data_IF_267343426169
#
_entry.id   IF_267343426169
#
_cell.length_a   1.000
_cell.length_b   1.000
_cell.length_c   1.000
_cell.angle_alpha   90.00
_cell.angle_beta   90.00
_cell.angle_gamma   90.00
#
_symmetry.space_group_name_H-M   'P 1'
#
loop_
_entity.id
_entity.type
_entity.pdbx_description
1 polymer ?
#
# COMPACT_ATOMS: atom_id res chain seq x y z
N UNK A 1 -11.23 -1.77 6.90
CA UNK A 1 -11.56 -1.51 5.59
C UNK A 1 -13.25 -1.08 5.04
N UNK A 2 -13.02 -0.24 4.45
CA UNK A 2 -14.05 0.84 3.51
C UNK A 2 -14.77 0.23 2.39
N UNK A 3 -14.37 -0.48 1.35
CA UNK A 3 -14.93 -0.61 0.56
C UNK A 3 -14.08 -1.63 -0.52
N UNK A 4 -14.83 -2.99 -1.24
CA UNK A 4 -14.21 -3.85 -1.36
C UNK A 4 -14.62 -3.53 -3.04
N UNK A 5 -13.70 -3.29 -4.16
CA UNK A 5 -14.32 -3.08 -5.50
C UNK A 5 -13.55 -4.77 -6.40
N UNK A 6 -14.86 -5.62 -6.68
CA UNK A 6 -14.94 -6.67 -7.60
C UNK A 6 -15.08 -6.76 -8.86
N UNK A 7 -13.69 -7.48 -9.45
CA UNK A 7 -13.00 -7.04 -11.13
C UNK A 7 -13.28 -8.45 -11.55
N UNK A 8 -13.60 -9.29 -10.63
CA UNK A 8 -13.50 -10.76 -11.02
C UNK A 8 -12.56 -11.67 -11.08
N UNK A 9 -11.22 -11.61 -11.56
CA UNK A 9 -9.93 -12.46 -11.59
C UNK A 9 -9.05 -11.47 -10.28
N UNK A 10 -9.21 -10.18 -9.69
CA UNK A 10 -9.11 -9.58 -9.02
C UNK A 10 -9.94 -8.92 -8.16
N UNK A 11 -9.72 -8.42 -7.00
CA UNK A 11 -10.49 -7.11 -6.54
C UNK A 11 -9.39 -6.15 -5.66
N UNK A 12 -10.00 -4.89 -5.09
CA UNK A 12 -9.19 -3.68 -4.87
C UNK A 12 -9.77 -3.53 -3.77
N UNK A 13 -9.23 -3.61 -2.47
CA UNK A 13 -9.28 -3.45 -1.18
C UNK A 13 -9.13 -1.79 -0.77
N UNK A 14 -10.10 -1.27 -0.51
CA UNK A 14 -9.38 0.19 0.27
C UNK A 14 -10.06 0.71 1.43
N UNK A 15 -8.60 1.19 2.19
CA UNK A 15 -9.38 1.19 3.63
C UNK A 15 -8.07 2.15 4.07
N UNK A 16 -8.04 1.89 5.33
CA UNK A 16 -6.68 3.30 6.37
C UNK A 16 -6.02 2.91 6.91
N UNK A 17 -5.22 3.09 6.96
CA UNK A 17 -4.07 2.88 8.31
C UNK A 17 -3.79 3.90 9.39
N UNK A 18 -4.05 3.57 10.60
CA UNK A 18 -3.92 5.01 11.31
C UNK A 18 -2.43 4.47 11.69
N UNK A 19 -2.04 5.88 11.27
CA UNK A 19 -0.19 6.12 12.02
C UNK A 19 -0.04 7.28 12.67
N UNK A 20 0.79 7.65 12.97
CA UNK A 20 1.36 8.65 14.22
C UNK A 20 0.79 10.12 13.83
N UNK A 21 0.42 10.56 12.49
CA UNK A 21 0.01 11.62 11.71
C UNK A 21 -1.60 11.80 11.33
N UNK A 22 -2.37 10.37 11.97
CA UNK A 22 -3.80 10.60 11.57
C UNK A 22 -3.79 9.18 10.28
N UNK A 23 -5.05 8.56 9.93
CA UNK A 23 -5.60 7.54 9.28
C UNK A 23 -4.90 8.20 7.68
N UNK A 24 -4.04 7.32 7.02
CA UNK A 24 -3.77 7.39 5.66
C UNK A 24 -4.44 6.34 5.15
N UNK A 25 -5.06 6.58 3.95
CA UNK A 25 -6.01 5.77 2.89
C UNK A 25 -4.74 4.50 2.52
N UNK A 26 -5.38 3.67 2.33
CA UNK A 26 -4.59 2.67 1.40
C UNK A 26 -5.18 1.62 0.52
N UNK A 27 -4.85 1.67 -0.57
CA UNK A 27 -5.60 0.74 -1.72
C UNK A 27 -4.46 -0.73 -2.14
N UNK A 28 -5.06 -2.16 -1.62
CA UNK A 28 -4.53 -3.13 -2.18
C UNK A 28 -4.65 -4.20 -3.23
N UNK A 29 -4.59 -4.48 -3.74
CA UNK A 29 -4.81 -5.10 -5.00
C UNK A 29 -5.14 -6.74 -4.41
N UNK A 30 -5.79 -7.30 -3.96
CA UNK A 30 -6.13 -8.99 -3.74
C UNK A 30 -6.87 -10.03 -5.03
N UNK A 31 -6.50 -11.25 -4.90
CA UNK A 31 -7.29 -11.77 -5.60
C UNK A 31 -8.78 -11.76 -5.53
N UNK A 32 -9.40 -12.08 -6.75
CA UNK A 32 -10.91 -11.57 -6.81
C UNK A 32 -11.96 -12.98 -6.20
N UNK A 33 -11.25 -14.13 -5.71
CA UNK A 33 -11.80 -14.66 -4.73
C UNK A 33 -11.50 -14.40 -3.29
N UNK A 34 -10.96 -13.59 -2.33
CA UNK A 34 -10.85 -12.89 -1.15
C UNK A 34 -12.48 -12.85 -0.40
N UNK A 35 -12.19 -13.23 0.68
CA UNK A 35 -13.16 -13.21 1.77
C UNK A 35 -13.03 -12.26 2.72
N UNK A 36 -12.18 -10.96 2.38
CA UNK A 36 -12.09 -9.39 2.76
C UNK A 36 -13.59 -8.45 2.92
N UNK A 37 -14.26 -8.25 3.79
CA UNK A 37 -15.37 -7.29 3.50
C UNK A 37 -15.01 -5.82 4.37
N UNK A 38 -16.10 -5.42 4.40
CA UNK A 38 -16.33 -3.83 4.95
C UNK A 38 -16.06 -4.07 6.22
N UNK A 39 -15.44 -3.60 6.96
CA UNK A 39 -14.82 -3.17 8.56
C UNK A 39 -14.40 -4.65 8.88
N UNK A 40 -13.54 -5.25 8.44
CA UNK A 40 -12.43 -5.69 8.34
C UNK A 40 -10.90 -5.03 8.70
N UNK A 41 -10.70 -5.59 9.73
CA UNK A 41 -9.21 -5.19 9.69
C UNK A 41 -8.35 -6.30 9.60
N UNK A 42 -7.36 -5.92 8.18
CA UNK A 42 -6.80 -7.02 8.09
C UNK A 42 -4.93 -6.96 8.03
N UNK A 43 -3.97 -7.38 8.13
CA UNK A 43 -2.70 -7.56 7.99
C UNK A 43 -2.36 -7.17 6.53
N UNK A 44 -1.87 -6.49 6.02
CA UNK A 44 -1.19 -6.00 4.42
C UNK A 44 0.36 -5.62 4.91
N UNK A 45 1.53 -6.53 4.10
CA UNK A 45 2.62 -6.65 3.97
C UNK A 45 3.24 -6.35 2.79
N UNK A 46 3.90 -5.87 2.86
CA UNK A 46 4.51 -4.85 1.41
C UNK A 46 5.67 -5.91 1.09
N UNK A 47 6.17 -5.94 -0.52
CA UNK A 47 7.14 -6.71 -0.90
C UNK A 47 8.32 -5.75 -0.74
N UNK A 48 9.17 -5.71 0.02
CA UNK A 48 10.26 -5.12 0.21
C UNK A 48 11.02 -4.35 -0.65
N UNK A 49 11.46 -5.00 -1.81
CA UNK A 49 11.80 -5.12 -3.18
C UNK A 49 10.82 -4.10 -3.87
N UNK A 50 9.59 -3.86 -4.02
CA UNK A 50 8.78 -3.05 -4.21
C UNK A 50 8.65 -1.64 -3.58
N UNK A 51 9.58 -1.38 -2.75
CA UNK A 51 9.34 -0.34 -1.85
C UNK A 51 10.05 1.14 -2.56
N UNK A 52 9.11 2.00 -2.78
CA UNK A 52 9.85 3.43 -2.50
C UNK A 52 9.89 4.30 -1.99
N UNK A 53 10.94 4.88 -1.40
CA UNK A 53 10.98 5.75 -0.32
C UNK A 53 11.77 7.21 -1.02
N UNK A 54 10.67 8.70 -0.22
CA UNK A 54 11.23 9.53 -0.86
C UNK A 54 11.03 10.76 0.85
N UNK A 55 11.94 11.65 0.10
CA UNK A 55 12.25 13.10 0.86
C UNK A 55 11.04 13.51 0.86
N UNK A 56 10.84 13.85 2.66
CA UNK A 56 9.69 14.27 3.25
C UNK A 56 9.59 15.78 2.86
N UNK A 57 10.85 16.69 2.21
CA UNK A 57 10.69 17.76 2.18
C UNK A 57 11.30 18.25 0.84
N UNK A 58 11.91 17.69 0.33
CA UNK A 58 11.92 18.18 -1.53
C UNK A 58 11.23 16.98 -2.11
N UNK A 59 10.32 16.10 -1.51
CA UNK A 59 9.60 14.99 -2.71
C UNK A 59 10.72 14.25 -3.09
N UNK A 60 11.62 14.45 -3.43
CA UNK A 60 12.81 13.60 -4.55
C UNK A 60 12.90 12.37 -4.00
N UNK A 61 12.79 11.03 -5.06
CA UNK A 61 13.14 9.81 -5.00
C UNK A 61 14.50 9.44 -4.48
N UNK A 62 14.48 8.91 -3.15
CA UNK A 62 15.31 8.32 -2.43
C UNK A 62 15.87 6.56 -3.22
N UNK A 63 16.11 6.99 -4.45
CA UNK A 63 16.69 6.50 -5.02
C UNK A 63 17.89 5.57 -4.52
N UNK A 64 18.62 4.33 -4.42
CA UNK A 64 20.08 4.32 -4.13
C UNK A 64 21.23 5.08 -4.57
N UNK A 65 21.49 5.84 -4.44
CA UNK A 65 22.47 7.09 -5.09
C UNK A 65 23.31 6.25 -5.19
N UNK A 66 24.38 4.96 -4.75
CA UNK A 66 25.45 4.71 -4.15
C UNK A 66 25.48 3.56 -5.01
N UNK A 67 24.65 2.69 -5.63
CA UNK A 67 25.27 1.77 -6.99
C UNK A 67 25.48 2.24 -7.99
N UNK A 68 26.14 3.62 -8.57
CA UNK A 68 26.77 3.71 -9.93
C UNK A 68 27.88 5.33 -9.33
N UNK A 69 28.32 5.35 -7.90
CA UNK A 69 29.65 6.34 -7.73
C UNK A 69 30.76 4.93 -6.90
N UNK A 70 30.93 3.90 -7.70
CA UNK A 70 32.26 3.46 -7.26
C UNK A 70 32.91 2.79 -8.40
#
# INVERSE_FOLDING_TARGET
MDLVEELGADAYVHGRATTGTGDMPIVSRVSGRTRVARGDVVRVVPEFSCLHLFDSQSGARLSDETEHAA
#
